data_IF_796261133793
#
_entry.id   IF_796261133793
#
_cell.length_a   1.000
_cell.length_b   1.000
_cell.length_c   1.000
_cell.angle_alpha   90.00
_cell.angle_beta   90.00
_cell.angle_gamma   90.00
#
_symmetry.space_group_name_H-M   'P 1'
#
loop_
_entity.id
_entity.type
_entity.pdbx_description
1 polymer ?
#
# COMPACT_ATOMS: atom_id res chain seq x y z
N UNK A 1 -5.86 34.61 -22.83
CA UNK A 1 -6.11 34.96 -21.25
C UNK A 1 -6.18 33.24 -21.32
N UNK A 2 -4.79 32.18 -21.06
CA UNK A 2 -4.68 31.10 -20.29
C UNK A 2 -5.29 31.10 -18.53
N UNK A 3 -6.15 30.91 -18.65
CA UNK A 3 -7.41 29.76 -17.47
C UNK A 3 -6.05 29.23 -16.85
N UNK A 4 -5.62 29.47 -15.58
CA UNK A 4 -5.00 28.97 -14.95
C UNK A 4 -5.20 27.30 -14.78
N UNK A 5 -4.00 26.26 -15.21
CA UNK A 5 -4.93 25.23 -14.80
C UNK A 5 -5.57 24.68 -12.89
N UNK A 6 -6.57 24.65 -13.08
CA UNK A 6 -7.08 24.60 -11.37
C UNK A 6 -5.75 23.93 -10.52
N UNK A 7 -5.05 24.66 -9.86
CA UNK A 7 -3.46 23.50 -9.31
C UNK A 7 -3.99 23.22 -7.68
N UNK A 8 -5.67 22.79 -7.95
CA UNK A 8 -6.06 21.70 -6.91
C UNK A 8 -5.40 20.47 -7.56
N UNK A 9 -4.81 19.72 -6.64
CA UNK A 9 -4.07 18.25 -7.12
C UNK A 9 -5.55 17.25 -7.05
N UNK A 10 -6.78 17.65 -6.67
CA UNK A 10 -7.74 16.81 -6.19
C UNK A 10 -8.81 16.73 -7.56
N UNK A 11 -8.69 18.32 -8.30
CA UNK A 11 -9.97 18.20 -8.98
C UNK A 11 -10.01 17.16 -9.95
N UNK A 12 -9.60 16.21 -10.59
CA UNK A 12 -9.94 14.71 -10.38
C UNK A 12 -10.44 13.16 -9.93
N UNK A 13 -10.25 13.81 -8.65
CA UNK A 13 -10.20 13.11 -7.46
C UNK A 13 -11.71 13.15 -7.08
N UNK A 14 -12.85 12.25 -7.06
CA UNK A 14 -14.15 12.02 -6.58
C UNK A 14 -13.99 12.84 -4.62
N UNK A 15 -12.95 12.30 -4.42
CA UNK A 15 -12.51 12.38 -2.96
C UNK A 15 -12.13 13.77 -2.54
N UNK A 16 -11.96 14.97 -2.13
CA UNK A 16 -11.54 16.07 -1.63
C UNK A 16 -10.19 15.66 -1.07
N UNK A 17 -9.36 17.17 -0.15
CA UNK A 17 -8.17 16.75 0.89
C UNK A 17 -8.72 16.66 1.60
N UNK A 18 -9.89 17.16 2.42
CA UNK A 18 -10.16 16.52 3.59
C UNK A 18 -10.55 15.11 3.70
N UNK A 19 -10.87 14.45 2.29
CA UNK A 19 -11.00 12.79 2.81
C UNK A 19 -9.54 11.93 3.21
N UNK A 20 -8.43 12.78 3.06
CA UNK A 20 -7.41 12.10 3.15
C UNK A 20 -6.57 12.69 4.57
N UNK A 21 -6.99 13.49 4.52
CA UNK A 21 -6.79 14.60 5.77
C UNK A 21 -6.75 13.80 7.25
N UNK A 22 -5.37 14.02 8.27
CA UNK A 22 -5.70 12.90 8.96
C UNK A 22 -4.65 12.11 9.00
N UNK A 23 -4.62 10.98 10.48
CA UNK A 23 -3.83 9.74 10.45
C UNK A 23 -5.20 8.63 9.89
N UNK A 24 -5.13 7.57 8.93
CA UNK A 24 -5.83 6.29 8.93
C UNK A 24 -5.37 5.16 9.30
N UNK A 25 -5.78 4.03 10.02
CA UNK A 25 -4.83 2.91 9.49
C UNK A 25 -6.02 2.06 9.20
N UNK A 26 -5.03 1.29 8.43
CA UNK A 26 -5.58 -0.04 7.24
C UNK A 26 -5.35 -1.39 8.40
N UNK A 27 -6.34 -2.05 8.81
CA UNK A 27 -5.40 -3.29 9.87
C UNK A 27 -5.78 -4.30 8.63
N UNK A 28 -4.92 -5.47 8.28
CA UNK A 28 -4.85 -6.68 8.18
C UNK A 28 -4.53 -6.43 6.31
N UNK A 29 -3.84 -5.58 6.25
CA UNK A 29 -3.35 -4.96 4.96
C UNK A 29 -2.05 -5.33 4.69
N UNK A 30 -0.91 -5.23 5.22
CA UNK A 30 0.40 -6.06 5.10
C UNK A 30 0.53 -7.05 4.90
N UNK A 31 1.24 -7.92 4.31
CA UNK A 31 2.15 -9.40 3.84
C UNK A 31 2.50 -9.49 5.78
N UNK A 32 2.10 -10.39 6.39
CA UNK A 32 2.35 -11.03 7.72
C UNK A 32 2.76 -12.66 7.86
N UNK A 33 3.22 -13.27 8.48
CA UNK A 33 3.78 -14.08 8.74
C UNK A 33 2.51 -15.06 8.83
N UNK A 34 1.44 -14.81 9.54
CA UNK A 34 -0.03 -15.22 9.51
C UNK A 34 -0.40 -14.90 8.74
N UNK A 35 -0.35 -14.70 7.68
CA UNK A 35 -1.46 -14.57 6.00
C UNK A 35 -1.62 -16.04 5.84
N UNK A 36 -2.61 -16.15 5.02
CA UNK A 36 -3.35 -17.53 4.47
C UNK A 36 -2.02 -17.92 3.56
N UNK A 37 -1.30 -19.18 3.83
CA UNK A 37 -0.26 -19.82 3.04
C UNK A 37 -0.81 -20.72 2.37
N UNK A 38 -0.69 -21.00 1.58
CA UNK A 38 -1.59 -22.20 0.42
C UNK A 38 -0.91 -23.69 0.80
N UNK A 39 -1.63 -24.67 1.41
CA UNK A 39 -1.30 -25.86 1.96
C UNK A 39 -1.43 -27.07 0.95
N UNK A 40 -0.54 -27.78 1.04
CA UNK A 40 -0.68 -28.90 -0.20
C UNK A 40 -1.34 -30.17 0.12
N UNK A 41 -2.37 -30.02 -0.57
CA UNK A 41 -3.41 -31.30 0.19
C UNK A 41 -3.17 -32.71 0.33
N UNK A 42 -2.44 -32.85 -0.37
CA UNK A 42 -1.13 -34.80 -0.56
C UNK A 42 -0.84 -34.37 0.67
N UNK A 43 0.24 -33.45 1.02
CA UNK A 43 1.08 -33.64 2.22
C UNK A 43 1.02 -32.62 3.20
N UNK A 44 0.19 -31.95 3.21
CA UNK A 44 0.17 -31.00 4.61
C UNK A 44 1.09 -30.01 4.69
N UNK A 45 2.00 -29.87 3.87
CA UNK A 45 3.04 -28.65 3.62
C UNK A 45 2.92 -27.52 2.85
N UNK A 46 3.44 -26.31 3.34
CA UNK A 46 3.45 -25.32 2.76
C UNK A 46 4.37 -25.44 1.65
N UNK A 47 4.16 -24.93 0.52
CA UNK A 47 5.35 -25.06 -0.84
C UNK A 47 6.08 -24.03 -0.60
N UNK A 48 7.46 -24.61 -0.83
CA UNK A 48 8.59 -23.76 -0.10
C UNK A 48 8.38 -22.31 -1.17
N UNK A 49 7.97 -21.97 -2.03
CA UNK A 49 7.92 -20.85 -2.71
C UNK A 49 6.79 -20.13 -1.72
N UNK A 50 5.56 -20.43 -1.22
CA UNK A 50 5.06 -19.95 -0.09
C UNK A 50 5.57 -19.44 1.31
N UNK A 51 6.44 -20.19 1.34
CA UNK A 51 7.19 -20.22 2.50
C UNK A 51 8.32 -18.56 2.40
N UNK A 52 7.67 -17.42 2.56
CA UNK A 52 8.05 -16.05 3.06
C UNK A 52 8.13 -15.73 4.64
N UNK A 53 9.31 -14.71 4.76
CA UNK A 53 8.99 -14.60 6.00
C UNK A 53 9.12 -12.81 5.60
N UNK A 54 8.16 -11.80 7.06
CA UNK A 54 7.77 -10.40 7.14
C UNK A 54 9.14 -9.91 6.58
N UNK A 55 10.50 -10.33 7.00
CA UNK A 55 11.81 -9.72 6.88
C UNK A 55 11.86 -9.65 5.62
N UNK A 56 11.85 -10.52 4.55
CA UNK A 56 12.34 -10.87 3.37
C UNK A 56 11.02 -10.49 2.24
N UNK A 57 9.79 -9.97 3.00
CA UNK A 57 8.91 -8.93 2.18
C UNK A 57 8.99 -7.74 2.13
N UNK A 58 9.56 -7.01 3.25
CA UNK A 58 10.01 -5.68 3.60
C UNK A 58 11.12 -5.12 2.74
N UNK A 59 12.41 -6.17 2.87
CA UNK A 59 13.69 -5.97 2.11
C UNK A 59 13.20 -6.07 0.69
N UNK A 60 11.65 -7.05 0.33
CA UNK A 60 11.53 -6.65 -1.17
C UNK A 60 11.14 -5.53 -1.63
N UNK A 61 10.01 -5.42 -0.84
CA UNK A 61 9.12 -3.59 -0.99
C UNK A 61 10.35 -2.76 -1.00
N UNK A 62 11.49 -2.88 -0.14
CA UNK A 62 12.31 -1.84 -0.25
C UNK A 62 13.49 -1.63 -1.09
N UNK A 63 13.41 -2.83 -1.87
CA UNK A 63 14.23 -3.36 -2.82
C UNK A 63 13.81 -2.47 -4.40
N UNK A 64 12.58 -2.09 -4.17
CA UNK A 64 11.89 -1.12 -5.56
C UNK A 64 12.81 -0.44 -5.21
N UNK A 65 13.54 0.12 -6.58
CA UNK A 65 13.90 1.75 -6.28
C UNK A 65 12.56 2.30 -7.14
N UNK A 66 11.60 3.23 -6.34
CA UNK A 66 10.58 3.46 -7.37
C UNK A 66 10.72 5.31 -6.26
N UNK A 67 10.28 5.94 -6.64
CA UNK A 67 9.99 7.57 -6.09
C UNK A 67 9.02 7.41 -4.89
N UNK A 68 8.73 6.48 -5.13
CA UNK A 68 7.15 6.46 -3.95
C UNK A 68 7.70 5.12 -3.49
N UNK A 69 7.50 5.10 -2.01
CA UNK A 69 7.25 3.97 -0.74
C UNK A 69 6.87 2.76 -1.09
N UNK A 70 7.53 1.63 -1.51
CA UNK A 70 6.42 0.27 -1.75
C UNK A 70 6.12 -0.11 -0.31
N UNK A 71 5.03 -0.94 -0.05
CA UNK A 71 4.46 -1.70 0.97
C UNK A 71 4.62 -3.51 0.39
N UNK A 72 4.63 -4.81 1.82
CA UNK A 72 4.21 -5.43 1.07
C UNK A 72 2.96 -6.29 1.53
N UNK A 73 2.67 -6.56 0.39
CA UNK A 73 0.76 -6.59 0.66
C UNK A 73 0.80 -8.46 0.19
N UNK A 74 -0.01 -8.91 0.82
CA UNK A 74 -0.28 -10.57 0.73
C UNK A 74 -0.58 -11.02 -0.54
N UNK A 75 -0.24 -11.88 -1.27
CA UNK A 75 -0.43 -12.49 -2.41
C UNK A 75 -1.99 -13.16 -2.22
N UNK A 76 -2.98 -13.59 -3.02
CA UNK A 76 -3.93 -14.45 -2.63
C UNK A 76 -3.56 -15.84 -3.03
N UNK A 77 -3.71 -16.95 -2.06
CA UNK A 77 -3.37 -18.41 -2.91
C UNK A 77 -3.36 -18.73 -4.09
N UNK A 78 -4.36 -18.25 -4.46
CA UNK A 78 -4.70 -18.86 -5.92
C UNK A 78 -3.59 -18.31 -6.95
N UNK A 79 -3.49 -16.95 -6.72
CA UNK A 79 -2.54 -16.44 -7.40
C UNK A 79 -0.90 -16.66 -7.69
N UNK A 80 -0.57 -17.08 -6.01
CA UNK A 80 0.68 -17.77 -5.67
C UNK A 80 0.73 -19.42 -6.00
N UNK A 81 -0.30 -19.96 -6.50
CA UNK A 81 -0.39 -21.42 -6.48
C UNK A 81 -0.26 -20.70 -8.58
N UNK A 82 -0.96 -20.56 -9.23
CA UNK A 82 -1.41 -20.30 -10.89
C UNK A 82 0.22 -19.63 -11.09
N UNK A 83 1.08 -18.78 -10.68
CA UNK A 83 2.03 -17.66 -11.01
C UNK A 83 3.20 -18.85 -10.18
N UNK A 84 2.87 -19.26 -9.69
CA UNK A 84 4.37 -20.10 -8.96
C UNK A 84 5.23 -19.05 -8.04
N UNK A 85 4.67 -17.68 -7.53
CA UNK A 85 5.34 -16.74 -6.91
C UNK A 85 4.99 -16.52 -5.91
N UNK A 86 6.42 -15.94 -5.14
CA UNK A 86 6.24 -15.78 -3.47
C UNK A 86 4.90 -15.18 -3.43
N UNK A 87 4.58 -15.52 -1.68
CA UNK A 87 3.08 -15.28 -1.17
C UNK A 87 2.89 -13.59 -0.89
N UNK A 88 3.80 -12.68 -1.43
CA UNK A 88 3.84 -11.64 -1.45
C UNK A 88 4.00 -10.10 -2.51
N UNK A 89 3.38 -9.46 -2.66
CA UNK A 89 3.89 -8.48 -3.78
C UNK A 89 4.21 -7.05 -3.22
N UNK A 90 5.17 -6.21 -3.99
CA UNK A 90 5.14 -5.13 -3.53
C UNK A 90 4.55 -4.12 -4.45
N UNK A 91 3.50 -3.08 -3.63
CA UNK A 91 2.92 -2.15 -3.94
C UNK A 91 2.54 -0.85 -3.45
N UNK A 92 2.49 0.47 -4.13
CA UNK A 92 2.76 1.57 -3.30
C UNK A 92 1.95 1.90 -1.80
N UNK A 93 2.38 2.79 -1.33
CA UNK A 93 1.70 2.57 0.28
C UNK A 93 0.13 3.28 -0.01
N UNK A 94 0.21 3.64 -1.05
CA UNK A 94 -1.69 4.33 -1.33
C UNK A 94 -2.30 3.46 -2.28
N UNK A 95 -1.45 1.85 -2.44
CA UNK A 95 -2.59 1.61 -3.68
C UNK A 95 -3.40 1.07 -2.96
N UNK A 96 -4.77 1.06 -3.80
CA UNK A 96 -5.97 0.83 -3.70
C UNK A 96 -6.20 -0.64 -3.18
N UNK A 97 -5.65 -1.40 -3.11
CA UNK A 97 -5.10 -2.78 -2.13
C UNK A 97 -5.48 -2.85 -0.95
N UNK A 98 -4.48 -1.91 -0.25
CA UNK A 98 -4.07 -0.99 0.97
C UNK A 98 -4.88 -0.26 1.40
N UNK A 99 -5.65 0.36 0.60
CA UNK A 99 -6.92 1.60 1.17
C UNK A 99 -8.05 1.12 0.96
N UNK A 100 -8.31 0.11 0.24
CA UNK A 100 -9.35 -0.81 -0.05
C UNK A 100 -10.47 0.18 -1.23
N UNK A 101 -9.96 1.08 -1.54
CA UNK A 101 -10.60 2.20 -2.77
C UNK A 101 -10.41 2.91 -3.46
N UNK A 102 -10.36 2.74 -4.81
CA UNK A 102 -9.84 3.77 -5.77
C UNK A 102 -9.71 4.89 -5.71
N UNK A 103 -10.82 5.66 -5.25
CA UNK A 103 -10.78 6.71 -4.97
C UNK A 103 -9.67 7.81 -4.01
N UNK A 104 -9.63 6.69 -2.61
CA UNK A 104 -8.50 6.81 -2.18
C UNK A 104 -7.29 6.77 -2.62
N UNK A 105 -6.73 6.31 -3.19
CA UNK A 105 -5.32 5.72 -3.65
C UNK A 105 -5.43 7.00 -4.74
N UNK A 106 -6.56 7.41 -5.48
CA UNK A 106 -5.85 9.02 -6.34
C UNK A 106 -5.98 9.96 -5.46
N UNK A 107 -6.61 9.88 -4.36
CA UNK A 107 -6.80 10.85 -3.61
C UNK A 107 -5.53 10.90 -2.40
N UNK A 108 -4.86 9.98 -2.08
CA UNK A 108 -3.23 10.04 -1.60
C UNK A 108 -2.29 10.30 -2.38
N UNK A 109 -2.53 9.49 -3.85
CA UNK A 109 -1.63 10.20 -4.96
C UNK A 109 -1.59 11.16 -5.15
N UNK A 110 -2.53 12.04 -4.96
CA UNK A 110 -2.78 13.66 -5.38
C UNK A 110 -2.06 14.56 -4.17
N UNK A 111 -2.55 14.34 -2.82
CA UNK A 111 -1.74 14.66 -1.57
C UNK A 111 -0.61 14.48 -1.60
N UNK A 112 0.61 13.41 -1.95
CA UNK A 112 1.66 13.09 -1.82
C UNK A 112 2.46 13.57 -3.16
N UNK A 113 1.84 13.71 -4.19
CA UNK A 113 2.57 14.68 -5.29
C UNK A 113 2.44 15.47 -5.30
N UNK A 114 1.55 16.23 -4.04
CA UNK A 114 1.28 17.35 -4.10
C UNK A 114 2.24 18.41 -3.08
N UNK A 115 3.02 19.45 -3.00
CA UNK A 115 4.28 19.92 -1.71
C UNK A 115 2.86 20.71 -0.88
N UNK A 116 1.60 20.94 -0.90
CA UNK A 116 0.69 21.29 0.11
C UNK A 116 0.38 20.29 1.14
N UNK A 117 0.59 19.09 0.86
CA UNK A 117 0.67 17.68 2.04
C UNK A 117 1.76 17.22 2.51
N UNK A 118 2.09 16.85 3.51
CA UNK A 118 3.16 16.16 4.51
C UNK A 118 1.94 14.74 4.65
N UNK A 119 2.70 13.60 3.76
CA UNK A 119 1.92 12.44 3.85
C UNK A 119 3.54 11.40 4.13
N UNK A 120 2.81 10.86 5.61
CA UNK A 120 4.01 9.69 6.32
C UNK A 120 3.08 8.83 5.87
N UNK A 121 4.11 7.90 5.85
CA UNK A 121 3.26 6.10 6.53
C UNK A 121 4.08 5.37 7.45
N UNK A 122 3.84 4.71 7.79
CA UNK A 122 3.86 3.58 9.06
C UNK A 122 3.06 2.23 8.55
N UNK A 123 4.41 1.26 8.10
CA UNK A 123 4.18 -0.15 7.96
C UNK A 123 4.31 -1.08 9.17
N UNK A 124 3.36 -1.71 9.76
CA UNK A 124 3.36 -2.96 10.73
C UNK A 124 3.34 -3.83 10.68
N UNK A 125 4.11 -4.63 10.06
CA UNK A 125 4.03 -5.69 9.03
C UNK A 125 4.37 -6.93 10.68
N UNK A 126 4.11 -6.56 11.84
CA UNK A 126 3.99 -7.36 13.22
C UNK A 126 2.09 -7.51 13.21
N UNK A 127 1.36 -6.57 13.09
CA UNK A 127 -0.08 -6.71 13.29
C UNK A 127 -0.47 -6.46 12.13
N UNK A 128 0.24 -6.70 10.77
CA UNK A 128 -0.39 -5.85 9.41
C UNK A 128 -0.99 -4.68 9.28
N UNK A 129 -0.82 -4.13 10.12
CA UNK A 129 -1.21 -2.62 10.11
C UNK A 129 -0.83 -1.96 9.12
N UNK A 130 -1.01 -0.79 8.30
CA UNK A 130 -1.14 0.02 7.83
C UNK A 130 -1.17 1.44 7.51
N UNK A 131 -0.80 2.53 8.90
CA UNK A 131 -0.95 4.13 9.44
C UNK A 131 -0.73 4.94 8.02
N UNK A 132 -1.52 5.48 7.74
CA UNK A 132 -1.18 6.70 7.06
C UNK A 132 -1.70 8.12 7.49
N UNK A 133 -1.05 8.89 7.58
CA UNK A 133 -1.35 9.86 8.19
C UNK A 133 -0.39 11.33 7.19
N UNK A 134 -1.78 12.13 6.62
CA UNK A 134 -1.58 13.37 5.89
C UNK A 134 -1.80 14.58 6.82
N UNK A 135 -0.80 15.34 6.66
CA UNK A 135 -1.01 16.76 7.35
C UNK A 135 -1.02 17.79 6.20
N UNK A 136 -1.73 18.78 6.28
CA UNK A 136 -1.52 20.22 5.44
C UNK A 136 -0.07 20.69 5.83
N UNK A 137 0.65 20.73 4.64
CA UNK A 137 1.73 21.82 4.95
C UNK A 137 1.48 22.93 5.44
N UNK A 138 1.91 23.45 6.13
CA UNK A 138 1.17 24.95 6.61
C UNK A 138 2.26 26.06 6.05
N UNK A 139 1.55 26.44 4.50
CA UNK A 139 1.91 27.30 4.31
C UNK A 139 3.11 28.84 5.42
N UNK A 140 3.97 28.92 4.47
CA UNK A 140 5.48 29.33 5.56
C UNK A 140 5.28 30.93 5.00
#
# INVERSE_FOLDING_TARGET
>A
MPEKPDADPFHDCELGPDAVLGTRTFEDVLFTDETEKPVNVLTGETPAHSQATVEEATEFAASIDTDTPQIALPASVETQIETQSKPYTAAAFFHFKATGSLELHRAYHAAYNSDAFSVEFEANYESGDLTITVERAADS
#
